data_IF_773361925551
#
_entry.id   IF_773361925551
#
_cell.length_a   1.000
_cell.length_b   1.000
_cell.length_c   1.000
_cell.angle_alpha   90.00
_cell.angle_beta   90.00
_cell.angle_gamma   90.00
#
_symmetry.space_group_name_H-M   'P 1'
#
loop_
_entity.id
_entity.type
_entity.pdbx_description
1 polymer ?
#
# COMPACT_ATOMS: atom_id res chain seq x y z
N UNK A 1 -28.97 8.68 -28.08
CA UNK A 1 -29.47 9.03 -27.06
C UNK A 1 -28.54 9.69 -26.64
N UNK A 2 -27.97 11.21 -26.74
CA UNK A 2 -27.06 11.62 -25.99
C UNK A 2 -26.44 12.05 -24.82
N UNK A 3 -25.25 12.34 -24.70
CA UNK A 3 -24.72 12.20 -23.06
C UNK A 3 -25.11 13.91 -22.26
N UNK A 4 -25.39 13.16 -21.30
CA UNK A 4 -25.96 14.36 -20.21
C UNK A 4 -25.71 13.00 -18.75
N UNK A 5 -24.42 13.18 -18.38
CA UNK A 5 -23.49 12.86 -17.13
C UNK A 5 -22.77 13.33 -16.62
N UNK A 6 -23.08 14.68 -16.88
CA UNK A 6 -21.92 16.22 -15.79
C UNK A 6 -23.10 16.78 -15.31
N UNK A 7 -23.03 16.66 -14.13
CA UNK A 7 -23.76 17.58 -13.08
C UNK A 7 -25.49 17.32 -12.24
N UNK A 8 -25.33 16.68 -11.43
CA UNK A 8 -26.52 17.07 -10.59
C UNK A 8 -26.05 16.17 -9.33
N UNK A 9 -25.65 16.71 -8.32
CA UNK A 9 -25.01 16.06 -6.74
C UNK A 9 -26.24 15.77 -5.88
N UNK A 10 -26.24 14.29 -5.44
CA UNK A 10 -27.34 13.86 -4.26
C UNK A 10 -28.11 13.29 -4.43
N UNK A 11 -28.81 13.29 -5.59
CA UNK A 11 -30.13 12.45 -6.46
C UNK A 11 -29.35 11.20 -7.03
N UNK A 12 -28.68 11.47 -8.02
CA UNK A 12 -27.89 10.71 -8.58
C UNK A 12 -26.91 9.16 -8.39
N UNK A 13 -26.77 9.81 -6.97
CA UNK A 13 -25.67 8.37 -5.92
C UNK A 13 -26.28 7.31 -5.83
N UNK A 14 -27.70 7.30 -5.33
CA UNK A 14 -28.53 6.09 -5.11
C UNK A 14 -28.96 5.47 -6.52
N UNK A 15 -29.03 5.86 -7.38
CA UNK A 15 -29.17 5.27 -8.75
C UNK A 15 -28.00 4.67 -9.64
N UNK A 16 -26.53 5.28 -9.60
CA UNK A 16 -25.42 4.99 -9.71
C UNK A 16 -24.95 3.90 -8.96
N UNK A 17 -24.86 3.78 -7.70
CA UNK A 17 -24.85 3.08 -6.59
C UNK A 17 -25.51 1.43 -6.40
N UNK A 18 -27.05 1.46 -7.06
CA UNK A 18 -27.62 0.69 -7.11
C UNK A 18 -27.54 0.02 -8.83
N UNK A 19 -26.91 0.52 -9.51
CA UNK A 19 -26.59 0.80 -10.97
C UNK A 19 -24.98 -0.47 -11.11
N UNK A 20 -24.30 -0.23 -10.31
CA UNK A 20 -22.65 -0.75 -9.79
C UNK A 20 -23.15 -1.76 -9.25
N UNK A 21 -23.83 -1.86 -8.43
CA UNK A 21 -23.96 -3.39 -7.24
C UNK A 21 -24.92 -4.39 -7.84
N UNK A 22 -25.70 -3.57 -9.01
CA UNK A 22 -25.90 -4.98 -10.39
C UNK A 22 -24.97 -5.53 -10.49
N UNK A 23 -23.95 -4.67 -11.44
CA UNK A 23 -22.80 -4.81 -11.80
C UNK A 23 -21.87 -6.16 -10.97
N UNK A 24 -21.93 -5.22 -9.96
CA UNK A 24 -21.06 -6.54 -8.93
C UNK A 24 -21.84 -7.61 -8.17
N UNK A 25 -23.40 -7.71 -8.32
CA UNK A 25 -23.64 -8.94 -8.27
C UNK A 25 -23.59 -10.02 -9.40
N UNK A 26 -23.41 -9.77 -10.38
CA UNK A 26 -22.73 -10.79 -11.33
C UNK A 26 -23.79 -10.59 -13.12
N UNK A 27 -24.41 -9.62 -12.81
CA UNK A 27 -24.61 -8.66 -14.43
C UNK A 27 -23.63 -8.62 -15.15
N UNK A 28 -22.90 -9.70 -16.00
CA UNK A 28 -22.11 -9.48 -16.95
C UNK A 28 -22.55 -8.85 -18.06
N UNK A 29 -23.39 -8.81 -18.92
CA UNK A 29 -24.05 -8.18 -19.71
C UNK A 29 -24.23 -6.46 -19.49
N UNK A 30 -24.37 -5.86 -18.09
CA UNK A 30 -24.55 -4.92 -17.39
C UNK A 30 -22.91 -4.48 -17.20
N UNK A 31 -22.57 -4.92 -17.22
CA UNK A 31 -21.03 -4.87 -17.11
C UNK A 31 -20.03 -4.64 -18.48
N UNK A 32 -20.19 -5.21 -19.37
CA UNK A 32 -19.91 -5.34 -20.63
C UNK A 32 -20.38 -3.93 -21.24
N UNK A 33 -21.53 -3.67 -21.01
CA UNK A 33 -22.01 -2.24 -21.56
C UNK A 33 -21.49 -1.46 -20.93
N UNK A 34 -21.39 -1.50 -19.48
CA UNK A 34 -20.65 0.08 -18.79
C UNK A 34 -19.27 0.30 -19.40
N UNK A 35 -18.39 -0.80 -19.24
CA UNK A 35 -16.92 -1.03 -19.90
C UNK A 35 -16.84 -0.39 -21.21
N UNK A 36 -18.49 -0.66 -22.08
CA UNK A 36 -17.72 -0.06 -23.44
C UNK A 36 -18.36 1.48 -23.28
N UNK A 37 -19.52 1.96 -22.93
CA UNK A 37 -20.14 3.20 -22.37
C UNK A 37 -18.79 4.06 -21.72
N UNK A 38 -17.98 3.34 -21.23
CA UNK A 38 -16.72 4.40 -20.41
C UNK A 38 -15.73 4.53 -21.17
N UNK A 39 -15.41 3.53 -22.59
CA UNK A 39 -14.65 3.41 -23.71
C UNK A 39 -14.14 5.12 -23.85
N UNK A 40 -14.41 5.69 -24.20
CA UNK A 40 -13.71 6.79 -24.69
C UNK A 40 -12.82 7.53 -23.26
N UNK A 41 -13.22 7.27 -22.02
CA UNK A 41 -12.37 7.78 -21.17
C UNK A 41 -11.44 7.09 -20.54
N UNK A 42 -11.34 5.76 -20.69
CA UNK A 42 -10.59 4.82 -20.92
C UNK A 42 -9.79 5.05 -21.74
N UNK A 43 -9.82 4.98 -22.97
CA UNK A 43 -9.01 5.55 -24.19
C UNK A 43 -8.27 6.98 -24.36
N UNK A 44 -8.73 7.83 -23.35
CA UNK A 44 -8.15 9.32 -22.81
C UNK A 44 -7.37 9.38 -21.76
N UNK A 45 -7.40 8.20 -21.18
CA UNK A 45 -6.45 8.25 -20.09
C UNK A 45 -5.55 7.27 -20.54
N UNK A 46 -5.34 6.15 -20.99
CA UNK A 46 -4.71 5.51 -22.06
C UNK A 46 -3.60 6.47 -22.55
N UNK A 47 -4.50 7.17 -23.70
CA UNK A 47 -3.53 8.60 -24.53
C UNK A 47 -2.73 9.48 -23.68
N UNK A 48 -2.96 10.00 -22.61
CA UNK A 48 -2.43 10.47 -21.60
C UNK A 48 -1.46 9.86 -21.24
N UNK A 49 -1.43 8.91 -20.43
CA UNK A 49 -0.11 7.93 -19.64
C UNK A 49 0.78 7.65 -20.98
N UNK A 50 0.67 7.57 -22.15
CA UNK A 50 1.66 7.28 -23.17
C UNK A 50 1.72 8.53 -23.83
N UNK A 51 1.92 9.58 -23.95
CA UNK A 51 1.69 10.79 -24.72
C UNK A 51 1.63 10.21 -26.28
N UNK A 52 0.38 9.80 -26.51
CA UNK A 52 -0.12 9.03 -27.64
C UNK A 52 -1.57 9.70 -28.51
N UNK A 53 -1.37 9.83 -29.27
CA UNK A 53 -3.42 10.34 -29.68
C UNK A 53 -4.24 9.68 -30.17
N UNK A 54 -3.48 7.89 -30.46
CA UNK A 54 -4.08 7.39 -31.58
C UNK A 54 -3.47 6.02 -30.66
N UNK A 55 -3.63 4.90 -29.54
CA UNK A 55 -3.66 3.62 -29.01
C UNK A 55 -4.87 2.88 -29.88
N UNK A 56 -4.65 1.50 -30.41
CA UNK A 56 -5.05 0.87 -30.96
C UNK A 56 -6.15 -0.17 -29.78
N UNK A 57 -7.08 -0.22 -29.65
CA UNK A 57 -8.24 -0.87 -28.65
C UNK A 57 -7.42 -2.25 -28.74
N UNK A 58 -6.88 -2.86 -29.60
CA UNK A 58 -6.26 -4.33 -29.18
C UNK A 58 -4.74 -4.42 -28.70
N UNK A 59 -4.56 -3.30 -27.93
CA UNK A 59 -2.82 -3.03 -27.66
C UNK A 59 -3.07 -3.24 -26.20
N UNK A 60 -2.00 -4.18 -26.02
CA UNK A 60 -1.71 -4.68 -24.38
C UNK A 60 -1.87 -3.42 -23.25
N UNK A 61 -1.77 -2.69 -23.26
CA UNK A 61 -1.70 -1.38 -22.54
C UNK A 61 -3.12 -0.75 -22.62
N UNK A 62 -4.28 -1.16 -23.29
CA UNK A 62 -5.28 -1.21 -23.41
C UNK A 62 -6.07 -2.01 -22.67
N UNK A 63 -5.81 -3.32 -23.08
CA UNK A 63 -6.31 -4.52 -22.08
C UNK A 63 -5.66 -4.53 -20.13
N UNK A 64 -4.80 -3.55 -19.93
CA UNK A 64 -4.23 -3.55 -18.57
C UNK A 64 -5.15 -2.26 -18.50
N UNK A 65 -5.59 -1.07 -19.25
CA UNK A 65 -6.68 -0.25 -18.92
C UNK A 65 -8.07 -0.41 -18.57
N UNK A 66 -8.60 -2.07 -19.39
CA UNK A 66 -9.59 -2.59 -19.13
C UNK A 66 -9.42 -3.59 -17.90
N UNK A 67 -8.89 -4.22 -17.60
CA UNK A 67 -8.26 -4.88 -16.20
C UNK A 67 -8.49 -3.33 -15.12
N UNK A 68 -7.57 -2.69 -15.44
CA UNK A 68 -7.90 -1.63 -14.16
C UNK A 68 -9.48 -1.11 -13.78
N UNK A 69 -10.00 -0.83 -15.01
CA UNK A 69 -11.35 -0.28 -14.77
C UNK A 69 -12.27 -1.10 -14.46
N UNK A 70 -11.97 -2.77 -14.60
CA UNK A 70 -12.92 -3.50 -13.68
C UNK A 70 -12.87 -3.39 -12.62
N UNK A 71 -11.32 -3.58 -11.98
CA UNK A 71 -10.90 -3.53 -10.59
C UNK A 71 -12.04 -2.26 -9.68
N UNK A 72 -12.06 -0.95 -10.58
CA UNK A 72 -12.83 -0.15 -10.51
C UNK A 72 -14.26 -0.41 -9.99
N UNK A 73 -14.76 -0.94 -11.08
CA UNK A 73 -16.48 -1.45 -10.80
C UNK A 73 -16.02 -1.72 -9.54
N UNK A 74 -15.64 -2.70 -9.15
CA UNK A 74 -15.69 -3.91 -8.43
C UNK A 74 -15.45 -3.14 -6.29
N UNK A 75 -14.37 -1.99 -6.60
CA UNK A 75 -13.86 -1.58 -5.09
C UNK A 75 -13.93 -0.21 -5.25
N UNK A 76 -14.69 0.33 -5.78
CA UNK A 76 -15.00 1.91 -5.75
C UNK A 76 -16.34 1.99 -4.18
N UNK A 77 -15.86 2.79 -3.35
CA UNK A 77 -16.71 3.28 -2.34
C UNK A 77 -17.58 4.34 -2.44
N UNK A 78 -18.50 4.20 -2.48
CA UNK A 78 -20.06 5.46 -2.77
C UNK A 78 -19.66 6.19 -1.58
N UNK A 79 -18.89 5.81 -0.11
CA UNK A 79 -19.04 6.52 0.78
C UNK A 79 -17.93 7.94 0.64
N UNK A 80 -16.78 7.83 -0.82
CA UNK A 80 -15.66 8.65 -0.84
C UNK A 80 -16.55 9.97 -1.35
N UNK A 81 -15.99 11.06 -1.20
CA UNK A 81 -16.05 12.26 -2.03
C UNK A 81 -15.24 12.24 -3.32
N UNK A 82 -14.62 11.47 -3.68
CA UNK A 82 -14.35 11.27 -5.26
C UNK A 82 -15.26 10.73 -6.34
N UNK A 83 -15.60 11.05 -7.08
CA UNK A 83 -16.63 10.82 -8.51
C UNK A 83 -15.84 9.42 -9.20
N UNK A 84 -16.84 8.20 -9.51
CA UNK A 84 -16.28 7.18 -10.13
C UNK A 84 -15.13 7.56 -11.11
N UNK A 85 -15.59 8.70 -12.20
CA UNK A 85 -14.35 8.98 -12.81
C UNK A 85 -13.30 9.23 -12.29
N UNK A 86 -12.76 10.28 -11.42
CA UNK A 86 -11.85 10.46 -10.77
C UNK A 86 -11.18 9.58 -10.46
N UNK A 87 -11.73 8.80 -8.99
CA UNK A 87 -11.32 7.48 -9.22
C UNK A 87 -10.77 6.40 -9.67
N UNK A 88 -11.41 6.00 -11.04
CA UNK A 88 -11.03 5.26 -12.52
C UNK A 88 -9.96 5.78 -12.97
N UNK A 89 -9.99 6.73 -13.27
CA UNK A 89 -8.98 7.67 -14.00
C UNK A 89 -7.44 7.48 -12.93
N UNK A 90 -7.25 7.92 -11.94
CA UNK A 90 -6.31 7.87 -11.22
C UNK A 90 -5.82 6.19 -11.22
N UNK A 91 -6.58 5.02 -10.86
CA UNK A 91 -6.71 3.99 -11.35
C UNK A 91 -5.94 3.51 -12.05
N UNK A 92 -6.55 3.35 -13.36
CA UNK A 92 -5.73 3.18 -14.87
C UNK A 92 -4.53 3.57 -15.19
N UNK A 93 -4.45 5.00 -14.92
CA UNK A 93 -3.10 5.48 -14.86
C UNK A 93 -2.04 4.82 -14.14
N UNK A 94 -2.41 4.45 -12.56
CA UNK A 94 -1.19 3.65 -11.92
C UNK A 94 -0.73 2.31 -12.59
N UNK A 95 -1.98 1.48 -13.05
CA UNK A 95 -1.69 0.26 -13.57
C UNK A 95 -1.80 0.40 -14.96
N UNK A 96 -1.26 1.41 -15.99
CA UNK A 96 -0.68 1.11 -17.15
C UNK A 96 0.50 1.75 -17.07
N UNK A 97 1.17 2.43 -15.93
CA UNK A 97 2.25 2.90 -15.30
C UNK A 97 3.25 1.70 -15.29
N UNK A 98 2.33 0.54 -14.32
CA UNK A 98 2.90 -0.61 -13.86
C UNK A 98 2.99 -1.23 -15.19
N UNK A 99 2.31 -1.25 -16.46
CA UNK A 99 2.28 -2.65 -17.05
C UNK A 99 3.48 -1.96 -18.19
N UNK A 100 3.77 -0.67 -18.22
CA UNK A 100 4.95 -0.18 -19.13
C UNK A 100 6.14 -0.37 -18.39
N UNK A 101 6.29 -0.51 -17.03
CA UNK A 101 7.70 -0.58 -16.30
C UNK A 101 7.62 -2.31 -15.87
N UNK A 102 6.71 -2.89 -16.16
CA UNK A 102 6.93 -4.58 -16.38
C UNK A 102 7.58 -4.97 -17.65
N UNK A 103 6.66 -4.39 -19.01
CA UNK A 103 7.24 -4.84 -19.72
C UNK A 103 8.76 -4.17 -20.04
N UNK A 104 9.07 -2.82 -19.60
CA UNK A 104 10.33 -2.43 -19.78
C UNK A 104 11.66 -3.39 -19.01
N UNK A 105 10.81 -3.80 -17.62
CA UNK A 105 12.11 -4.41 -16.53
C UNK A 105 12.40 -5.90 -16.82
N UNK A 106 11.51 -6.35 -17.59
CA UNK A 106 11.53 -7.93 -18.43
C UNK A 106 13.16 -7.75 -19.26
N UNK A 107 13.55 -6.44 -19.87
CA UNK A 107 14.51 -6.14 -20.82
C UNK A 107 15.91 -6.07 -19.52
N UNK A 108 15.37 -5.96 -18.28
CA UNK A 108 17.01 -5.66 -17.34
C UNK A 108 16.52 -6.92 -16.25
N UNK A 109 17.50 -7.92 -16.18
CA UNK A 109 17.47 -8.96 -15.03
C UNK A 109 19.40 -8.88 -14.96
N UNK A 110 19.49 -9.07 -13.58
CA UNK A 110 20.87 -9.71 -12.78
C UNK A 110 20.40 -9.17 -11.85
N UNK A 111 21.09 -10.14 -10.58
CA UNK A 111 20.86 -10.69 -9.79
C UNK A 111 21.54 -10.18 -8.68
N UNK A 112 20.66 -10.10 -7.31
CA UNK A 112 21.34 -10.88 -6.05
C UNK A 112 21.91 -10.51 -5.19
N UNK A 113 22.21 -9.88 -3.76
CA UNK A 113 23.03 -10.03 -2.95
C UNK A 113 22.73 -9.44 -1.90
N UNK A 114 22.68 -10.59 -1.10
CA UNK A 114 22.91 -10.04 0.64
C UNK A 114 23.72 -9.26 1.46
N UNK A 115 23.79 -8.33 2.01
CA UNK A 115 24.17 -7.78 2.89
C UNK A 115 24.20 -7.09 4.38
N UNK A 116 24.35 -7.29 5.39
CA UNK A 116 24.88 -7.26 6.91
C UNK A 116 23.63 -5.47 7.17
N UNK A 117 22.53 -5.65 7.02
CA UNK A 117 21.48 -4.64 7.25
C UNK A 117 21.26 -3.83 8.29
N UNK A 118 21.93 -4.42 9.89
CA UNK A 118 21.65 -4.29 11.01
C UNK A 118 21.61 -2.55 11.20
N UNK A 119 22.20 -1.68 10.58
CA UNK A 119 22.09 -0.18 10.61
C UNK A 119 21.51 0.47 9.09
N UNK A 120 21.73 0.13 8.64
CA UNK A 120 21.08 0.52 6.90
C UNK A 120 20.27 1.80 7.45
N UNK A 121 19.24 1.68 7.76
CA UNK A 121 17.54 2.37 7.85
C UNK A 121 17.80 3.68 8.46
N UNK A 122 19.48 3.70 10.03
CA UNK A 122 19.30 5.15 10.31
C UNK A 122 20.21 5.87 8.91
N UNK A 123 20.60 5.55 8.15
CA UNK A 123 21.30 6.36 7.35
C UNK A 123 20.59 6.85 5.61
N UNK A 124 19.51 5.60 5.57
CA UNK A 124 18.44 5.97 4.08
C UNK A 124 16.91 6.40 5.00
N UNK A 125 16.95 8.26 4.52
CA UNK A 125 15.15 8.82 4.64
C UNK A 125 14.36 7.92 3.98
N UNK A 126 15.04 7.59 2.93
CA UNK A 126 13.69 7.61 1.86
C UNK A 126 13.81 5.98 1.25
N UNK A 127 12.81 4.99 0.78
CA UNK A 127 12.56 4.00 0.15
C UNK A 127 11.97 4.51 -1.47
N UNK A 128 12.37 3.66 -2.24
CA UNK A 128 12.69 4.09 -3.97
C UNK A 128 10.86 3.93 -3.77
N UNK A 129 10.38 5.37 -4.21
CA UNK A 129 9.18 4.91 -4.86
C UNK A 129 8.54 4.37 -5.75
N UNK A 130 9.28 4.01 -6.71
CA UNK A 130 8.90 2.80 -7.82
C UNK A 130 9.10 1.49 -7.39
N UNK A 131 9.84 0.95 -6.22
CA UNK A 131 9.64 -0.28 -5.47
C UNK A 131 8.17 -0.38 -4.74
N UNK A 132 7.93 1.32 -4.18
CA UNK A 132 6.83 1.23 -3.53
C UNK A 132 5.75 0.83 -4.40
N UNK A 133 5.51 1.73 -5.71
CA UNK A 133 4.33 1.21 -6.79
C UNK A 133 4.49 -0.06 -7.05
N UNK A 134 5.53 -1.08 -7.51
CA UNK A 134 5.53 -2.49 -7.54
C UNK A 134 5.18 -3.15 -6.25
N UNK A 135 4.78 -2.59 -5.11
CA UNK A 135 4.57 -3.55 -4.07
C UNK A 135 2.99 -3.29 -4.22
N UNK A 136 2.91 -2.16 -4.46
CA UNK A 136 1.18 -1.94 -4.12
C UNK A 136 0.52 -2.82 -5.69
N UNK A 137 1.20 -2.75 -6.47
CA UNK A 137 0.58 -3.86 -7.64
C UNK A 137 0.52 -4.69 -7.42
N UNK A 138 1.66 -5.52 -6.85
CA UNK A 138 1.49 -6.72 -6.58
C UNK A 138 0.46 -7.55 -4.94
N UNK A 139 -0.03 -6.39 -4.68
CA UNK A 139 -0.88 -6.36 -3.51
C UNK A 139 -2.59 -6.25 -4.16
N UNK A 140 -2.34 -5.54 -4.95
CA UNK A 140 -3.63 -5.41 -6.05
C UNK A 140 -3.64 -6.71 -6.75
N UNK A 141 -2.80 -7.55 -6.90
CA UNK A 141 -3.32 -8.77 -7.84
C UNK A 141 -4.19 -10.05 -6.93
N UNK A 142 -3.87 -9.61 -5.54
CA UNK A 142 -4.50 -10.13 -4.87
C UNK A 142 -5.78 -9.69 -3.92
N UNK A 143 -6.17 -8.20 -4.77
CA UNK A 143 -7.21 -7.77 -4.29
C UNK A 143 -7.19 -6.76 -3.17
N UNK A 144 -5.90 -6.64 -2.54
CA UNK A 144 -5.47 -6.08 -1.43
C UNK A 144 -5.35 -4.70 -1.39
N UNK A 145 -5.25 -3.77 -0.80
CA UNK A 145 -5.59 -2.14 -1.07
C UNK A 145 -4.29 -2.04 0.58
N UNK A 146 -4.09 -0.77 0.39
CA UNK A 146 -3.11 -0.51 1.55
C UNK A 146 -4.21 0.21 2.82
N UNK A 147 -5.09 0.41 2.52
CA UNK A 147 -6.31 0.90 3.20
C UNK A 147 -6.41 -0.76 3.83
N UNK A 148 -6.41 -1.62 3.37
CA UNK A 148 -7.08 -3.21 4.21
C UNK A 148 -5.97 -3.51 5.05
N UNK A 149 -4.52 -3.51 4.82
CA UNK A 149 -3.44 -3.80 6.03
C UNK A 149 -4.07 -2.80 6.87
N UNK A 150 -4.43 -1.35 6.63
CA UNK A 150 -4.54 -0.23 8.09
C UNK A 150 -5.59 -1.43 9.00
N UNK A 151 -6.88 -1.57 8.39
CA UNK A 151 -8.03 -2.29 8.99
C UNK A 151 -7.74 -3.24 9.46
N UNK A 152 -7.30 -4.10 8.89
CA UNK A 152 -7.22 -5.61 8.99
C UNK A 152 -5.78 -6.05 9.52
N UNK A 153 -4.88 -5.37 9.49
CA UNK A 153 -3.79 -5.72 9.69
C UNK A 153 -3.37 -5.72 11.56
N UNK A 154 -2.68 -7.06 11.88
CA UNK A 154 -2.42 -7.45 12.91
C UNK A 154 -1.37 -6.30 13.78
N UNK A 155 -1.95 -5.87 15.17
CA UNK A 155 -1.37 -5.09 15.97
C UNK A 155 -0.70 -5.15 17.12
N UNK A 156 -1.16 -6.59 17.67
CA UNK A 156 -0.22 -6.77 18.91
C UNK A 156 0.91 -7.94 18.00
N UNK A 157 1.50 -7.44 18.90
CA UNK A 157 3.29 -7.74 18.87
C UNK A 157 3.42 -9.28 18.56
N UNK A 158 2.95 -10.20 19.06
CA UNK A 158 2.58 -11.44 18.87
C UNK A 158 2.04 -12.19 17.56
N UNK A 159 1.26 -11.40 16.96
CA UNK A 159 0.74 -11.18 16.08
C UNK A 159 1.20 -11.25 14.53
N UNK A 160 2.04 -9.67 14.78
CA UNK A 160 2.67 -9.70 13.98
C UNK A 160 4.08 -10.59 13.61
N UNK A 161 4.47 -10.87 14.68
CA UNK A 161 5.59 -11.50 14.12
C UNK A 161 5.35 -13.14 14.24
N UNK A 162 4.02 -13.65 14.66
CA UNK A 162 3.33 -14.90 13.92
C UNK A 162 3.69 -14.68 12.59
N UNK A 163 2.95 -13.85 11.89
CA UNK A 163 2.63 -12.69 10.46
C UNK A 163 4.03 -12.92 9.84
N UNK A 164 4.84 -12.31 10.43
CA UNK A 164 6.47 -12.25 9.91
C UNK A 164 6.96 -13.57 9.53
N UNK A 165 7.01 -14.79 10.66
CA UNK A 165 7.49 -15.63 10.13
C UNK A 165 6.74 -16.52 9.47
N UNK A 166 5.41 -17.08 9.24
CA UNK A 166 4.71 -17.00 8.05
C UNK A 166 5.34 -16.66 7.13
N UNK A 167 5.36 -15.48 6.96
CA UNK A 167 5.32 -14.71 5.60
C UNK A 167 6.84 -15.11 5.14
N UNK A 168 7.80 -15.20 6.16
CA UNK A 168 9.41 -15.90 6.34
C UNK A 168 9.70 -16.50 5.09
N UNK A 169 8.69 -17.65 5.69
CA UNK A 169 8.77 -19.53 5.08
C UNK A 169 8.20 -19.34 3.80
N UNK A 170 7.46 -18.21 3.79
CA UNK A 170 6.37 -18.08 2.08
C UNK A 170 7.85 -17.51 1.00
N UNK A 171 8.33 -16.71 1.26
CA UNK A 171 9.18 -15.79 0.69
C UNK A 171 10.47 -16.50 0.78
N UNK A 172 10.85 -17.75 1.52
CA UNK A 172 11.85 -18.22 1.68
C UNK A 172 11.91 -19.16 0.58
N UNK A 173 11.10 -19.99 0.58
CA UNK A 173 10.33 -20.83 -0.83
C UNK A 173 9.86 -19.93 -2.15
N UNK A 174 10.96 -20.87 -2.92
CA UNK A 174 10.48 -20.40 -4.33
C UNK A 174 9.07 -21.23 -4.91
N UNK A 175 8.65 -21.93 -4.29
CA UNK A 175 7.83 -22.79 -4.62
C UNK A 175 6.27 -22.46 -4.09
N UNK A 176 6.37 -21.88 -2.86
CA UNK A 176 5.01 -21.78 -2.38
C UNK A 176 4.99 -20.06 -2.41
N UNK A 177 6.39 -18.98 -2.87
CA UNK A 177 5.76 -17.80 -3.35
C UNK A 177 5.50 -17.90 -4.90
N UNK A 178 5.63 -18.86 -5.54
CA UNK A 178 4.83 -19.02 -7.67
C UNK A 178 3.53 -19.40 -6.60
N UNK A 179 3.16 -20.00 -5.99
CA UNK A 179 1.89 -21.05 -5.62
C UNK A 179 1.26 -19.93 -5.37
N UNK A 180 1.68 -19.11 -4.07
CA UNK A 180 0.75 -18.07 -3.82
C UNK A 180 0.59 -16.89 -4.61
N UNK A 181 1.36 -16.92 -5.21
CA UNK A 181 0.71 -15.88 -6.71
C UNK A 181 0.04 -16.86 -7.57
N UNK A 182 -0.35 -17.85 -7.93
CA UNK A 182 -0.83 -18.54 -8.86
C UNK A 182 -2.28 -18.62 -8.36
N UNK A 183 -2.05 -18.67 -6.86
CA UNK A 183 -4.05 -18.82 -6.88
C UNK A 183 -4.27 -17.58 -6.16
N UNK A 184 -4.02 -17.26 -5.92
CA UNK A 184 -4.11 -15.60 -5.32
C UNK A 184 -4.53 -15.74 -3.82
N UNK A 185 -3.73 -16.33 -3.25
CA UNK A 185 -4.02 -16.58 -1.89
C UNK A 185 -3.34 -17.82 -0.73
N UNK A 186 -2.73 -18.00 0.45
CA UNK A 186 -1.88 -18.35 1.26
C UNK A 186 -1.72 -19.74 0.46
N UNK A 187 -0.80 -20.66 0.12
CA UNK A 187 -0.85 -22.09 0.06
C UNK A 187 -0.88 -23.01 1.40
N UNK A 188 -1.71 -22.52 2.62
CA UNK A 188 -1.88 -22.90 4.27
C UNK A 188 -1.24 -24.34 3.91
N UNK A 189 -1.98 -24.88 3.37
CA UNK A 189 -1.80 -26.67 3.08
C UNK A 189 -0.11 -26.98 2.45
N UNK A 190 0.30 -26.37 1.99
CA UNK A 190 1.99 -26.53 1.97
C UNK A 190 2.59 -26.36 2.62
N UNK A 191 1.73 -25.28 3.76
CA UNK A 191 3.18 -24.67 4.53
C UNK A 191 3.99 -25.37 5.50
N UNK A 192 4.92 -25.09 6.95
CA UNK A 192 5.25 -26.01 7.42
C UNK A 192 3.93 -26.59 8.50
N UNK A 193 4.03 -27.62 8.99
CA UNK A 193 3.13 -27.71 10.34
C UNK A 193 2.61 -27.07 11.71
N UNK A 194 4.10 -26.62 11.74
CA UNK A 194 3.89 -25.31 13.00
C UNK A 194 2.64 -23.93 12.70
N UNK A 195 2.35 -23.91 11.25
CA UNK A 195 1.91 -23.14 10.78
C UNK A 195 0.55 -23.41 10.49
N UNK A 196 0.15 -24.56 10.62
CA UNK A 196 -0.87 -25.68 9.67
C UNK A 196 -1.23 -25.39 11.16
N UNK A 197 -1.13 -25.84 12.40
CA UNK A 197 -2.32 -25.65 13.62
C UNK A 197 -2.42 -25.05 14.00
N UNK A 198 -1.82 -23.11 13.12
CA UNK A 198 -2.41 -21.99 13.83
C UNK A 198 -3.27 -21.59 12.41
N UNK A 199 -3.92 -22.50 11.47
CA UNK A 199 -4.33 -22.12 10.22
C UNK A 199 -5.66 -21.12 10.32
N UNK A 200 -6.38 -20.97 11.40
CA UNK A 200 -7.34 -19.83 12.02
C UNK A 200 -6.67 -18.38 11.86
N UNK A 201 -5.50 -18.37 12.36
CA UNK A 201 -4.53 -17.04 13.30
C UNK A 201 -4.05 -16.84 11.87
N UNK A 202 -3.35 -17.56 10.81
CA UNK A 202 -3.10 -17.59 9.27
C UNK A 202 -4.08 -16.69 8.19
N UNK A 203 -5.52 -17.24 8.38
CA UNK A 203 -6.32 -17.01 7.71
C UNK A 203 -6.68 -15.57 8.23
N UNK A 204 -7.12 -15.59 9.64
CA UNK A 204 -7.44 -13.55 9.86
C UNK A 204 -6.36 -12.85 9.40
N UNK A 205 -5.01 -13.34 9.34
CA UNK A 205 -4.08 -12.05 9.48
C UNK A 205 -3.62 -12.35 7.46
N UNK A 206 -4.04 -12.72 6.83
CA UNK A 206 -3.94 -13.68 5.46
C UNK A 206 -3.42 -12.24 4.57
N UNK A 207 -3.77 -10.98 4.84
CA UNK A 207 -3.32 -9.88 3.95
C UNK A 207 -2.33 -9.41 4.07
N UNK A 208 -1.73 -9.08 5.57
CA UNK A 208 -0.88 -8.87 6.18
C UNK A 208 0.30 -9.59 5.61
N UNK A 209 0.13 -11.01 5.93
CA UNK A 209 1.06 -12.31 5.81
C UNK A 209 1.84 -12.24 4.25
N UNK A 210 0.29 -11.78 3.12
CA UNK A 210 0.16 -11.74 1.70
C UNK A 210 1.56 -10.29 1.51
N UNK A 211 1.54 -9.60 2.43
CA UNK A 211 2.06 -8.00 2.18
C UNK A 211 3.97 -8.32 2.57
N UNK A 212 3.38 -8.83 3.82
CA UNK A 212 4.98 -8.66 4.06
C UNK A 212 5.77 -9.80 3.27
N UNK A 213 5.22 -10.82 2.85
CA UNK A 213 6.04 -11.75 1.66
C UNK A 213 6.48 -11.02 0.78
N UNK A 214 5.84 -10.47 0.22
CA UNK A 214 6.00 -9.17 -1.53
C UNK A 214 7.26 -8.47 -0.53
N UNK A 215 7.19 -7.93 0.54
CA UNK A 215 8.06 -6.67 0.84
C UNK A 215 9.64 -7.30 0.73
N UNK A 216 9.60 -8.86 1.30
CA UNK A 216 10.63 -9.92 1.71
C UNK A 216 11.77 -10.09 0.60
N UNK A 217 10.62 -9.81 -0.54
CA UNK A 217 10.58 -10.37 -2.18
C UNK A 217 11.45 -9.08 -3.17
N UNK A 218 11.08 -7.54 -2.59
CA UNK A 218 10.89 -6.83 -3.43
C UNK A 218 13.15 -6.13 -2.77
N UNK A 219 12.86 -4.63 -3.23
CA UNK A 219 13.94 -4.20 -3.19
C UNK A 219 13.77 -3.07 -2.33
N UNK A 220 12.76 -2.78 -1.00
CA UNK A 220 12.38 -2.26 -0.57
C UNK A 220 13.07 -2.77 0.75
N UNK A 221 14.43 -1.56 0.53
CA UNK A 221 15.26 -1.90 1.80
C UNK A 221 15.13 -1.31 3.37
N UNK A 222 14.34 -0.22 3.25
CA UNK A 222 14.41 0.15 4.60
C UNK A 222 12.74 -0.62 5.34
N UNK A 223 12.05 -0.98 4.18
CA UNK A 223 10.45 -1.40 4.67
C UNK A 223 10.98 -3.49 5.13
N UNK A 224 12.37 -3.91 4.62
CA UNK A 224 12.61 -4.94 4.99
C UNK A 224 13.65 -4.89 6.50
N UNK A 225 14.64 -3.56 6.65
CA UNK A 225 15.09 -3.59 7.62
C UNK A 225 14.01 -3.15 9.05
N UNK A 226 12.53 -2.94 8.63
CA UNK A 226 11.87 -2.55 9.94
C UNK A 226 11.76 -3.87 10.38
N UNK A 227 11.02 -4.99 9.41
CA UNK A 227 10.74 -6.38 9.64
C UNK A 227 11.89 -7.06 10.59
N UNK A 228 13.55 -6.91 10.24
CA UNK A 228 14.24 -7.51 10.68
C UNK A 228 14.33 -6.54 12.43
N UNK A 229 14.38 -5.86 12.55
CA UNK A 229 14.16 -5.14 13.77
C UNK A 229 13.04 -5.46 14.74
N UNK A 230 12.10 -5.79 14.07
CA UNK A 230 10.87 -6.94 15.26
C UNK A 230 11.20 -7.72 15.66
N UNK A 231 12.47 -8.81 14.32
CA UNK A 231 12.45 -9.97 15.15
C UNK A 231 13.37 -9.92 16.40
N UNK A 232 14.18 -8.85 16.16
CA UNK A 232 15.28 -8.34 17.30
C UNK A 232 15.20 -7.67 18.74
N UNK A 233 13.42 -7.76 18.58
CA UNK A 233 12.67 -7.13 19.95
C UNK A 233 13.43 -5.52 20.55
N UNK A 234 13.86 -4.65 19.34
CA UNK A 234 14.55 -3.63 19.72
C UNK A 234 13.44 -2.76 19.63
N UNK A 235 13.85 -1.68 20.46
CA UNK A 235 12.70 -0.58 20.68
C UNK A 235 12.19 0.51 19.58
N UNK A 236 10.97 0.04 19.75
CA UNK A 236 10.03 0.97 18.28
C UNK A 236 10.19 2.27 18.84
N UNK A 237 11.05 2.77 17.35
CA UNK A 237 11.51 3.92 17.24
C UNK A 237 10.14 4.79 16.12
N UNK A 238 9.69 5.76 17.04
CA UNK A 238 8.39 6.37 16.33
C UNK A 238 8.63 6.86 14.62
N UNK A 239 9.37 5.97 14.15
CA UNK A 239 9.46 6.52 12.44
C UNK A 239 8.50 5.49 11.65
N UNK A 240 8.68 6.06 10.33
CA UNK A 240 7.70 5.04 9.58
C UNK A 240 8.13 5.77 8.47
N UNK A 241 7.25 4.75 6.99
CA UNK A 241 7.93 5.17 5.33
C UNK A 241 6.63 5.75 5.11
N UNK A 242 6.26 6.75 4.61
CA UNK A 242 5.30 6.87 3.36
C UNK A 242 4.89 6.07 2.57
N UNK A 243 3.88 5.09 2.16
CA UNK A 243 3.34 4.19 1.31
C UNK A 243 2.07 5.36 0.24
N UNK A 244 1.64 5.50 0.75
CA UNK A 244 0.38 6.69 0.25
C UNK A 244 0.06 7.74 0.46
N UNK A 245 -0.55 8.72 -0.36
CA UNK A 245 -0.57 9.93 -0.13
C UNK A 245 -1.94 10.42 -0.15
N UNK A 246 -2.67 10.76 0.74
CA UNK A 246 -4.02 11.55 0.38
C UNK A 246 -4.32 13.36 0.60
N UNK A 247 -5.22 13.48 0.50
CA UNK A 247 -5.07 15.19 0.50
C UNK A 247 -5.17 15.50 2.04
N UNK A 248 -5.29 15.25 2.99
CA UNK A 248 -5.54 15.17 4.29
C UNK A 248 -4.49 14.00 5.09
N UNK A 249 -3.62 12.68 4.59
CA UNK A 249 -3.91 11.69 5.01
C UNK A 249 -2.50 11.25 4.27
N UNK A 250 -2.01 10.29 4.52
CA UNK A 250 -1.32 9.17 4.43
C UNK A 250 -1.35 7.98 5.47
N UNK A 251 -0.95 6.64 4.37
CA UNK A 251 -0.64 5.39 4.85
C UNK A 251 0.77 5.48 4.82
N UNK A 252 1.25 5.00 6.17
CA UNK A 252 2.67 4.67 6.48
C UNK A 252 2.51 3.10 7.21
N UNK A 253 3.69 2.85 6.89
CA UNK A 253 4.33 1.55 7.27
C UNK A 253 5.27 1.80 8.76
N UNK A 254 4.67 1.66 9.86
CA UNK A 254 6.01 2.01 10.95
C UNK A 254 6.97 1.18 11.59
N UNK A 255 7.99 1.42 12.24
CA UNK A 255 9.08 0.76 12.19
C UNK A 255 8.51 -0.83 13.38
N UNK A 256 7.45 -0.69 14.04
CA UNK A 256 6.89 -2.14 14.52
C UNK A 256 6.11 -2.57 13.57
N UNK A 257 6.53 -2.54 12.07
CA UNK A 257 5.85 -3.24 10.55
C UNK A 257 4.19 -3.20 10.96
N UNK A 258 3.55 -2.30 11.25
CA UNK A 258 2.18 -1.82 11.40
C UNK A 258 1.59 -0.56 10.07
N UNK A 259 1.22 -1.07 9.60
CA UNK A 259 0.20 0.00 8.86
C UNK A 259 -0.85 1.12 9.52
N UNK A 260 -0.77 2.05 9.44
CA UNK A 260 -1.01 2.96 10.02
C UNK A 260 -1.65 4.59 9.18
N UNK A 261 -2.63 4.77 9.58
CA UNK A 261 -3.14 6.31 8.74
C UNK A 261 -2.51 7.42 9.69
N UNK A 262 -2.37 8.36 8.76
CA UNK A 262 -2.02 9.29 9.84
C UNK A 262 -2.12 10.61 9.48
N UNK A 263 -2.28 12.22 9.83
CA UNK A 263 -2.85 13.28 9.33
C UNK A 263 -1.32 14.07 8.97
N UNK A 264 -1.91 14.48 7.80
CA UNK A 264 -0.90 15.54 6.61
C UNK A 264 -1.34 16.95 6.14
N UNK A 265 -0.56 17.72 7.18
CA UNK A 265 -0.67 19.32 6.81
C UNK A 265 -0.13 19.63 5.80
N UNK A 266 -0.59 20.64 4.56
CA UNK A 266 -0.05 20.65 3.42
C UNK A 266 1.45 21.73 3.36
N UNK A 267 1.81 22.14 4.60
CA UNK A 267 3.01 22.71 4.00
C UNK A 267 4.39 22.40 3.80
N UNK A 268 4.26 21.61 3.50
CA UNK A 268 5.65 20.51 4.35
C UNK A 268 5.79 18.94 2.91
N UNK A 269 6.78 19.06 2.42
CA UNK A 269 7.86 18.24 1.72
C UNK A 269 7.44 16.45 1.75
N UNK A 270 6.19 16.61 1.03
CA UNK A 270 5.97 14.66 1.17
C UNK A 270 6.38 14.35 -0.18
N UNK A 271 6.70 13.00 0.00
CA UNK A 271 7.16 12.36 -1.36
C UNK A 271 6.96 10.73 -0.52
N UNK A 272 5.95 9.99 -1.14
CA UNK A 272 6.11 8.35 -1.07
C UNK A 272 7.45 7.66 -1.01
N UNK A 273 7.63 6.91 -0.12
CA UNK A 273 9.19 6.75 0.34
C UNK A 273 9.87 7.49 1.18
N UNK A 274 9.40 8.29 1.41
CA UNK A 274 9.71 9.44 2.23
C UNK A 274 9.64 8.44 4.04
N UNK A 275 10.79 8.58 4.96
CA UNK A 275 10.74 8.55 6.55
C UNK A 275 9.76 9.58 6.89
N UNK A 276 9.23 9.34 8.09
CA UNK A 276 8.42 10.47 8.50
C UNK A 276 8.18 10.34 10.43
N UNK A 277 8.76 11.44 11.03
CA UNK A 277 8.33 11.16 12.40
C UNK A 277 6.75 11.12 12.99
N UNK A 278 6.41 9.73 13.95
CA UNK A 278 5.39 9.42 14.36
C UNK A 278 4.92 10.33 15.59
N UNK A 279 4.07 10.62 16.03
CA UNK A 279 3.39 10.95 17.28
C UNK A 279 3.41 9.63 18.05
N UNK A 280 3.64 9.60 19.37
CA UNK A 280 3.41 8.35 20.34
C UNK A 280 2.44 7.45 20.75
N UNK A 281 0.96 7.89 19.87
CA UNK A 281 -0.61 7.49 19.58
C UNK A 281 -0.24 7.36 17.92
N UNK A 282 0.86 7.56 17.37
CA UNK A 282 0.62 7.72 15.64
C UNK A 282 -0.71 8.46 14.85
N UNK A 283 -0.62 9.55 15.92
CA UNK A 283 -1.81 10.12 15.26
C UNK A 283 -1.22 11.60 14.41
N UNK A 284 0.11 12.42 14.31
CA UNK A 284 0.97 13.10 13.72
C UNK A 284 1.83 13.41 13.50
N UNK A 285 2.38 14.32 12.77
CA UNK A 285 4.06 14.32 12.30
C UNK A 285 4.49 15.54 13.03
N UNK A 286 5.98 14.88 13.34
CA UNK A 286 7.24 15.97 13.09
C UNK A 286 8.37 15.95 12.44
N UNK A 287 8.91 16.48 12.03
CA UNK A 287 9.93 17.17 11.38
C UNK A 287 11.42 17.36 12.07
N UNK A 288 12.36 15.98 12.45
CA UNK A 288 13.61 16.42 12.90
C UNK A 288 14.44 17.28 11.79
N UNK A 289 14.87 18.73 12.35
CA UNK A 289 15.80 19.49 12.15
C UNK A 289 16.99 18.90 12.69
N UNK A 290 18.03 18.02 11.77
CA UNK A 290 19.30 17.80 12.63
C UNK A 290 19.02 16.87 13.63
N UNK A 291 19.56 15.66 13.39
CA UNK A 291 20.10 14.46 14.09
C UNK A 291 21.89 14.23 13.89
N UNK A 292 22.64 15.42 14.47
CA UNK A 292 23.76 15.02 15.24
C UNK A 292 23.64 14.24 16.55
N UNK A 293 24.25 13.05 16.58
CA UNK A 293 24.49 12.47 17.83
C UNK A 293 25.31 11.02 17.81
N UNK A 294 26.59 10.76 17.81
CA UNK A 294 26.85 9.54 18.59
C UNK A 294 26.56 9.95 20.03
N UNK A 295 27.12 8.43 20.84
CA UNK A 295 26.99 8.00 22.34
C UNK A 295 25.97 7.68 22.77
N UNK A 296 25.93 6.82 22.27
CA UNK A 296 25.61 5.52 24.05
C UNK A 296 25.43 6.20 24.96
N UNK A 297 24.41 6.20 25.22
CA UNK A 297 24.02 6.25 26.51
C UNK A 297 22.58 5.09 27.34
N UNK A 298 22.92 4.02 27.88
CA UNK A 298 22.25 3.09 28.81
C UNK A 298 21.40 4.17 29.61
N UNK A 299 19.86 3.93 29.95
CA UNK A 299 19.68 3.78 31.41
C UNK A 299 17.82 4.65 31.55
N UNK A 300 17.39 3.54 32.07
CA UNK A 300 16.36 4.29 32.68
C UNK A 300 15.26 5.86 32.90
N UNK A 301 13.86 5.18 33.15
CA UNK A 301 13.13 5.80 33.72
C UNK A 301 12.94 7.41 33.96
N UNK A 302 11.52 7.41 33.82
CA UNK A 302 10.72 8.44 34.50
C UNK A 302 11.53 10.00 34.33
N UNK A 303 10.03 10.54 34.00
CA UNK A 303 10.06 12.45 35.08
C UNK A 303 8.95 13.25 34.15
N UNK A 304 8.01 13.12 34.22
CA UNK A 304 7.11 13.91 34.89
C UNK A 304 6.86 15.46 34.38
N UNK A 305 5.56 15.27 34.34
CA UNK A 305 5.01 16.27 33.86
C UNK A 305 5.21 17.58 35.33
N UNK A 306 5.55 18.76 35.66
CA UNK A 306 5.40 19.67 36.60
C UNK A 306 4.92 20.81 35.83
N UNK A 307 4.08 21.61 36.06
CA UNK A 307 3.52 22.92 35.41
C UNK A 307 4.40 23.35 36.41
N UNK A 308 4.25 24.94 35.93
CA UNK A 308 4.45 26.27 36.73
C UNK A 308 4.48 27.56 35.82
N UNK A 309 3.73 27.87 35.19
CA UNK A 309 3.27 29.32 35.22
C UNK A 309 3.56 30.37 36.21
N UNK A 310 4.57 31.01 36.87
CA UNK A 310 4.33 31.60 38.31
C UNK A 310 5.50 32.88 38.23
N UNK A 311 5.38 34.08 38.29
CA UNK A 311 5.52 35.21 38.82
C UNK A 311 7.03 36.20 37.86
N UNK A 312 6.77 36.34 37.02
CA UNK A 312 7.49 37.92 36.49
C UNK A 312 7.63 38.64 38.15
N UNK A 313 8.97 39.07 38.03
CA UNK A 313 8.99 40.06 39.61
C UNK A 313 10.87 41.30 38.97
N UNK A 314 10.91 41.96 38.06
CA UNK A 314 11.02 43.47 38.27
C UNK A 314 10.31 44.19 36.69
#
# INVERSE_FOLDING_TARGET
MSSDFQNNDVFNNDSFSAYINKIRQGDIALRERFIEENKNMIMKVVSQVLGKSAIPTNSKEYDAAITAFNYCIDHYDFNDNESFAAYSEKIIKEWIYHFLWEENSKSMSVDDSSNDNSKEYLYRNFENKDEIIVFKQKLWEFGITLRDLYFLGPREVDQIMFSLNVAKSIAGSKILYKNMFSIKAIPIDDLDEKFKIQKKLVEKNKEYIIAISIILKSDLKVLKSYLINIEQGKTTENIGIILELFKKDAIVMNFSGQFVIIKVDRSNNRSIGKQVQLNKDGSKLYYSKFIRFGAIAIGSAAVILVILFGAKHS
#
